data_IF_836213106441
#
_entry.id   IF_836213106441
#
_cell.length_a   1.000
_cell.length_b   1.000
_cell.length_c   1.000
_cell.angle_alpha   90.00
_cell.angle_beta   90.00
_cell.angle_gamma   90.00
#
_symmetry.space_group_name_H-M   'P 1'
#
loop_
_entity.id
_entity.type
_entity.pdbx_description
1 polymer ?
#
# COMPACT_ATOMS: atom_id res chain seq x y z
N UNK A 1 -12.26 7.84 -32.70
CA UNK A 1 -11.45 9.06 -31.97
C UNK A 1 -11.89 8.73 -30.71
N UNK A 2 -10.23 8.11 -30.00
CA UNK A 2 -10.13 8.13 -28.32
C UNK A 2 -10.61 9.09 -28.00
N UNK A 3 -11.53 9.33 -27.13
CA UNK A 3 -11.34 10.35 -26.12
C UNK A 3 -9.91 10.55 -25.23
N UNK A 4 -9.40 11.52 -25.04
CA UNK A 4 -8.08 11.28 -23.83
C UNK A 4 -8.36 10.51 -22.44
N UNK A 5 -7.71 10.19 -21.60
CA UNK A 5 -7.95 10.01 -20.65
C UNK A 5 -8.38 11.28 -19.53
N UNK A 6 -8.07 12.30 -19.70
CA UNK A 6 -7.84 13.37 -19.22
C UNK A 6 -8.73 14.73 -19.99
N UNK A 7 -10.02 15.53 -19.77
CA UNK A 7 -10.07 16.63 -20.38
C UNK A 7 -10.97 17.28 -19.75
N UNK A 8 -11.58 18.66 -19.45
CA UNK A 8 -12.21 19.09 -19.17
C UNK A 8 -13.84 19.26 -19.22
N UNK A 9 -14.30 19.02 -20.93
CA UNK A 9 -15.43 18.47 -21.90
C UNK A 9 -15.49 17.15 -21.99
N UNK A 10 -14.26 16.49 -22.69
CA UNK A 10 -13.72 15.17 -23.65
C UNK A 10 -13.35 14.36 -23.09
N UNK A 11 -13.13 14.22 -21.33
CA UNK A 11 -12.16 13.17 -21.13
C UNK A 11 -12.86 12.31 -20.87
N UNK A 12 -11.99 10.51 -20.05
CA UNK A 12 -12.76 9.25 -20.33
C UNK A 12 -13.50 9.57 -19.00
N UNK A 13 -13.18 10.28 -18.22
CA UNK A 13 -13.12 10.25 -16.50
C UNK A 13 -14.21 11.09 -16.27
N UNK A 14 -14.55 12.54 -17.12
CA UNK A 14 -16.03 13.18 -17.80
C UNK A 14 -17.39 12.14 -18.21
N UNK A 15 -16.98 11.57 -18.71
CA UNK A 15 -18.01 10.55 -19.59
C UNK A 15 -18.52 9.64 -18.11
N UNK A 16 -17.53 8.41 -17.74
CA UNK A 16 -17.78 8.09 -16.37
C UNK A 16 -18.87 8.70 -15.75
N UNK A 17 -18.19 10.09 -15.18
CA UNK A 17 -18.87 10.84 -14.51
C UNK A 17 -20.14 11.12 -14.19
N UNK A 18 -20.69 11.19 -16.03
CA UNK A 18 -22.11 11.79 -16.73
C UNK A 18 -22.93 10.11 -16.36
N UNK A 19 -22.44 9.01 -16.81
CA UNK A 19 -22.89 7.91 -16.60
C UNK A 19 -22.83 7.47 -14.99
N UNK A 20 -22.20 7.28 -14.18
CA UNK A 20 -22.39 6.64 -13.24
C UNK A 20 -23.12 7.86 -11.56
N UNK A 21 -23.18 9.06 -12.59
CA UNK A 21 -23.33 10.33 -11.20
C UNK A 21 -22.70 10.55 -10.38
N UNK A 22 -21.75 10.32 -9.97
CA UNK A 22 -20.87 10.33 -9.03
C UNK A 22 -19.30 10.77 -9.66
N UNK A 23 -18.60 11.23 -9.04
CA UNK A 23 -17.51 12.50 -8.81
C UNK A 23 -16.14 11.12 -8.54
N UNK A 24 -16.06 11.00 -10.00
CA UNK A 24 -14.75 9.32 -9.95
C UNK A 24 -13.44 10.54 -10.06
N UNK A 25 -12.97 11.32 -10.28
CA UNK A 25 -11.98 12.11 -10.17
C UNK A 25 -11.56 12.11 -9.19
N UNK A 26 -12.34 12.61 -8.02
CA UNK A 26 -11.80 12.36 -6.31
C UNK A 26 -11.48 11.39 -5.95
N UNK A 27 -11.96 10.06 -6.00
CA UNK A 27 -11.58 8.90 -6.34
C UNK A 27 -10.02 8.18 -6.85
N UNK A 28 -9.65 9.42 -7.92
CA UNK A 28 -8.58 8.74 -8.35
C UNK A 28 -7.41 10.04 -7.85
N UNK A 29 -7.63 10.99 -7.47
CA UNK A 29 -6.81 12.17 -6.44
C UNK A 29 -6.44 11.63 -5.43
N UNK A 30 -7.54 10.75 -4.33
CA UNK A 30 -7.40 10.56 -3.07
C UNK A 30 -6.30 9.42 -2.94
N UNK A 31 -6.76 8.57 -4.50
CA UNK A 31 -5.25 7.37 -3.92
C UNK A 31 -3.92 7.73 -4.77
N UNK A 32 -3.64 8.77 -5.53
CA UNK A 32 -2.26 9.52 -5.80
C UNK A 32 -1.70 10.14 -5.08
N UNK A 33 -2.97 10.94 -3.91
CA UNK A 33 -2.15 11.71 -2.56
C UNK A 33 -1.74 10.50 -1.36
N UNK A 34 -2.39 9.03 -1.78
CA UNK A 34 -1.97 8.27 -0.88
C UNK A 34 -0.29 7.65 -1.47
N UNK A 35 -0.08 7.57 -2.62
CA UNK A 35 1.13 7.44 -3.42
C UNK A 35 2.23 8.48 -2.83
N UNK A 36 1.82 9.21 -2.85
CA UNK A 36 3.02 11.00 -2.71
C UNK A 36 2.88 10.76 -1.61
N UNK A 37 1.99 10.33 -0.20
CA UNK A 37 2.18 10.53 1.26
C UNK A 37 2.97 9.45 1.25
N UNK A 38 3.00 8.22 0.91
CA UNK A 38 3.94 6.95 1.30
C UNK A 38 4.90 7.23 0.62
N UNK A 39 5.64 7.82 -0.56
CA UNK A 39 6.53 8.45 -1.09
C UNK A 39 7.01 9.54 -0.13
N UNK A 40 6.76 10.26 0.42
CA UNK A 40 7.47 11.12 1.01
C UNK A 40 7.88 10.67 2.34
N UNK A 41 6.58 9.61 3.04
CA UNK A 41 7.22 8.66 4.72
C UNK A 41 8.56 7.95 3.88
N UNK A 42 8.62 7.43 2.84
CA UNK A 42 9.93 6.53 2.58
C UNK A 42 11.10 7.97 2.39
N UNK A 43 11.40 8.53 1.68
CA UNK A 43 12.16 9.57 1.51
C UNK A 43 12.60 10.12 2.94
N UNK A 44 11.85 9.85 4.18
CA UNK A 44 12.22 10.61 5.45
C UNK A 44 12.36 9.34 6.33
N UNK A 45 12.12 8.30 6.25
CA UNK A 45 12.45 6.67 7.20
C UNK A 45 13.68 5.84 6.34
N UNK A 46 13.51 6.36 5.09
CA UNK A 46 14.41 4.71 4.22
C UNK A 46 15.75 5.43 3.21
N UNK A 47 15.29 7.53 3.35
CA UNK A 47 16.02 7.36 2.76
C UNK A 47 15.77 8.18 0.90
N UNK A 48 16.57 9.44 0.32
CA UNK A 48 16.32 9.38 -1.13
C UNK A 48 16.40 7.89 -2.35
N UNK A 49 15.65 8.16 -3.11
CA UNK A 49 15.78 6.96 -4.00
C UNK A 49 16.57 7.94 -5.24
N UNK A 50 17.57 7.29 -5.81
CA UNK A 50 18.26 7.49 -7.13
C UNK A 50 17.78 7.87 -8.50
N UNK A 51 16.41 7.21 -8.40
CA UNK A 51 15.53 7.03 -9.35
C UNK A 51 14.31 6.33 -9.20
N UNK A 52 13.15 6.34 -10.40
CA UNK A 52 12.06 5.93 -10.58
C UNK A 52 11.68 4.73 -9.87
N UNK A 53 12.74 3.59 -10.07
CA UNK A 53 12.72 2.37 -9.83
C UNK A 53 13.78 1.85 -8.83
N UNK A 54 14.41 2.56 -8.56
CA UNK A 54 15.83 2.47 -7.92
C UNK A 54 15.16 2.17 -6.11
N UNK A 55 15.64 0.93 -5.50
CA UNK A 55 15.14 0.41 -3.77
C UNK A 55 16.71 0.89 -3.37
N UNK A 56 17.06 2.01 -2.88
CA UNK A 56 17.84 2.70 -2.22
C UNK A 56 18.00 2.10 -0.48
N UNK A 57 17.03 2.10 0.08
CA UNK A 57 16.97 2.12 1.34
C UNK A 57 16.96 0.62 1.77
N UNK A 58 17.49 0.50 3.01
CA UNK A 58 17.22 -0.95 3.37
C UNK A 58 15.68 -1.39 3.55
N UNK A 59 14.76 -0.80 4.01
CA UNK A 59 13.63 -1.82 3.85
C UNK A 59 12.95 -1.69 2.72
N UNK A 60 13.40 -1.10 1.62
CA UNK A 60 12.70 -1.10 0.63
C UNK A 60 13.56 -2.53 -0.29
N UNK A 61 14.74 -2.39 -0.02
CA UNK A 61 15.33 -3.39 -0.59
C UNK A 61 14.81 -4.86 -0.02
N UNK A 62 14.17 -4.85 0.93
CA UNK A 62 13.87 -5.96 1.77
C UNK A 62 12.16 -6.24 1.12
N UNK A 63 11.79 -5.29 0.77
CA UNK A 63 10.54 -5.72 0.05
C UNK A 63 10.48 -6.23 -0.81
N UNK A 64 11.54 -6.55 -1.92
CA UNK A 64 12.19 -6.71 -2.97
C UNK A 64 11.67 -8.61 -2.25
N UNK A 65 12.41 -9.16 -1.61
CA UNK A 65 12.38 -10.51 -0.90
C UNK A 65 11.03 -10.59 0.09
N UNK A 66 10.58 -10.12 0.01
CA UNK A 66 9.30 -10.54 1.27
C UNK A 66 8.64 -11.49 0.95
N UNK A 67 8.50 -11.99 -0.34
CA UNK A 67 7.62 -13.28 -0.64
C UNK A 67 8.25 -14.59 -0.24
N UNK A 68 9.20 -14.12 -0.03
CA UNK A 68 10.39 -15.52 0.51
C UNK A 68 10.52 -15.95 1.93
N UNK A 69 9.65 -14.78 2.12
CA UNK A 69 10.74 -14.93 3.67
C UNK A 69 9.27 -16.02 4.48
N UNK A 70 10.20 -16.54 5.91
CA UNK A 70 8.55 -17.35 6.36
C UNK A 70 7.86 -16.65 7.24
N UNK A 71 7.20 -16.91 7.82
CA UNK A 71 6.23 -15.95 9.28
C UNK A 71 6.82 -16.29 10.24
N UNK A 72 7.05 -15.02 10.69
CA UNK A 72 7.94 -15.07 11.97
C UNK A 72 7.00 -14.37 12.89
N UNK A 73 7.53 -14.57 14.68
CA UNK A 73 6.82 -14.49 15.66
C UNK A 73 6.95 -12.81 15.76
N UNK A 74 5.78 -12.12 15.15
CA UNK A 74 5.37 -10.57 15.20
C UNK A 74 5.02 -10.02 16.41
N UNK A 75 4.94 -8.68 17.01
CA UNK A 75 3.98 -8.18 17.82
C UNK A 75 3.07 -7.20 16.87
N UNK A 76 1.85 -7.77 17.63
CA UNK A 76 0.70 -6.53 16.99
C UNK A 76 0.85 -5.32 17.43
N UNK A 77 0.22 -4.49 15.93
CA UNK A 77 0.06 -2.80 16.08
C UNK A 77 -1.01 -2.44 16.43
N UNK A 78 -1.27 -1.84 17.74
CA UNK A 78 -2.58 -1.51 17.96
C UNK A 78 -3.15 0.01 17.16
N UNK A 79 -4.04 0.23 16.35
CA UNK A 79 -4.33 1.03 15.05
C UNK A 79 -5.65 1.52 15.30
N UNK A 80 -6.64 2.55 15.47
CA UNK A 80 -7.48 2.59 15.13
C UNK A 80 -8.53 2.69 14.10
N UNK A 81 -8.22 1.51 13.30
CA UNK A 81 -8.28 1.47 11.60
C UNK A 81 -9.94 1.63 11.60
N UNK A 82 -10.01 2.96 10.63
CA UNK A 82 -11.47 2.99 9.79
C UNK A 82 -11.47 1.30 9.34
N UNK A 83 -12.90 0.89 9.62
CA UNK A 83 -13.04 -0.06 9.28
C UNK A 83 -13.14 0.00 7.47
N UNK A 84 -12.30 -0.07 6.65
CA UNK A 84 -12.35 -0.44 5.44
C UNK A 84 -12.72 -1.50 5.01
N UNK A 85 -13.83 -1.78 4.50
CA UNK A 85 -14.73 -2.86 3.20
C UNK A 85 -13.97 -2.31 2.14
N UNK A 86 -12.97 -2.87 1.51
CA UNK A 86 -13.19 -2.58 0.00
C UNK A 86 -12.95 -4.26 -0.08
N UNK A 87 -13.95 -4.46 -0.87
CA UNK A 87 -14.65 -6.18 -1.13
C UNK A 87 -13.67 -6.68 -2.37
N UNK A 88 -13.18 -5.40 -2.64
CA UNK A 88 -11.63 -5.79 -4.07
C UNK A 88 -10.63 -5.95 -3.65
N UNK A 89 -10.37 -5.78 -2.26
CA UNK A 89 -8.56 -5.75 -1.75
C UNK A 89 -8.44 -6.79 -0.53
N UNK A 90 -9.20 -7.71 -0.26
CA UNK A 90 -9.33 -8.82 0.78
C UNK A 90 -7.91 -9.34 1.25
N UNK A 91 -6.84 -9.09 0.61
CA UNK A 91 -5.39 -9.91 0.87
C UNK A 91 -4.96 -7.91 2.41
N UNK A 92 -5.24 -7.10 1.80
CA UNK A 92 -4.70 -6.14 2.13
C UNK A 92 -5.72 -6.11 3.40
N UNK A 93 -7.00 -6.29 3.34
CA UNK A 93 -7.73 -6.18 4.34
C UNK A 93 -7.47 -7.51 5.31
N UNK A 94 -6.99 -8.47 5.10
CA UNK A 94 -6.57 -9.88 6.03
C UNK A 94 -5.28 -9.66 6.41
N UNK A 95 -4.36 -9.11 5.59
CA UNK A 95 -3.38 -8.62 6.12
C UNK A 95 -3.12 -7.50 7.57
N UNK A 96 -3.58 -6.57 7.41
CA UNK A 96 -3.82 -5.52 8.30
C UNK A 96 -4.60 -5.69 9.59
N UNK A 97 -5.48 -6.65 9.29
CA UNK A 97 -6.32 -8.07 10.37
C UNK A 97 -5.27 -8.81 11.19
N UNK A 98 -4.35 -9.14 10.35
CA UNK A 98 -3.18 -10.05 11.00
C UNK A 98 -2.12 -9.37 11.67
N UNK A 99 -1.60 -7.85 11.21
CA UNK A 99 -1.38 -6.82 12.25
C UNK A 99 -1.77 -6.35 13.44
N UNK A 100 -3.26 -6.11 13.34
CA UNK A 100 -3.90 -5.42 14.63
C UNK A 100 -4.04 -6.65 15.56
N UNK A 101 -3.98 -7.25 15.18
CA UNK A 101 -4.61 -8.81 15.87
C UNK A 101 -3.73 -9.50 16.42
N UNK A 102 -2.49 -9.44 15.87
CA UNK A 102 -1.67 -10.56 16.08
C UNK A 102 -1.56 -11.91 16.02
N UNK A 103 -2.61 -12.03 15.02
CA UNK A 103 -2.92 -13.75 14.32
C UNK A 103 -3.21 -13.90 12.55
N UNK A 104 -2.12 -14.34 12.87
CA UNK A 104 -1.78 -14.72 10.82
C UNK A 104 -2.48 -15.92 10.55
N UNK A 105 -3.59 -15.80 9.80
CA UNK A 105 -4.08 -17.26 8.90
C UNK A 105 -3.38 -16.99 7.73
N UNK A 106 -3.11 -17.97 7.48
CA UNK A 106 -2.80 -18.98 6.29
C UNK A 106 -2.48 -18.23 4.92
N UNK A 107 -2.25 -16.76 5.12
CA UNK A 107 -1.96 -15.50 3.89
C UNK A 107 -0.48 -16.04 2.83
N UNK A 108 0.01 -16.88 3.26
CA UNK A 108 1.44 -17.71 2.29
C UNK A 108 0.88 -17.93 1.27
N UNK A 109 -0.10 -18.48 1.00
CA UNK A 109 -0.48 -18.32 -0.55
C UNK A 109 -0.90 -17.33 -1.26
N UNK A 110 -1.10 -15.76 -0.70
CA UNK A 110 -1.42 -15.17 -1.40
C UNK A 110 -0.58 -14.37 -2.20
N UNK A 111 -0.17 -14.02 -3.35
CA UNK A 111 1.00 -12.89 -3.60
C UNK A 111 0.48 -12.00 -3.72
N UNK A 112 1.25 -10.54 -2.98
CA UNK A 112 0.98 -9.49 -2.82
C UNK A 112 1.35 -8.21 -4.05
N UNK A 113 1.70 -9.11 -4.95
CA UNK A 113 1.77 -8.66 -6.85
C UNK A 113 3.28 -7.79 -6.58
N UNK A 114 3.59 -7.40 -7.96
CA UNK A 114 4.63 -7.17 -7.88
C UNK A 114 5.16 -5.62 -7.63
N UNK A 115 6.68 -5.77 -7.36
CA UNK A 115 6.62 -4.51 -7.19
C UNK A 115 6.82 -2.92 -7.81
N UNK A 116 5.99 -1.80 -7.59
CA UNK A 116 6.04 -0.85 -8.30
C UNK A 116 5.97 0.50 -7.64
N UNK A 117 6.90 1.14 -7.33
CA UNK A 117 6.69 2.68 -6.83
C UNK A 117 5.41 3.67 -7.05
N UNK A 118 4.79 3.00 -8.47
CA UNK A 118 3.65 3.68 -8.58
C UNK A 118 2.41 3.15 -8.02
N UNK A 119 2.10 1.82 -7.32
CA UNK A 119 1.09 1.25 -6.82
C UNK A 119 1.01 1.24 -5.48
N UNK A 120 1.41 2.25 -4.62
CA UNK A 120 0.32 2.73 -3.60
C UNK A 120 0.10 1.31 -2.91
N UNK A 121 -0.83 0.31 -3.31
CA UNK A 121 -1.64 -0.59 -2.60
C UNK A 121 -0.53 -1.83 -2.62
N UNK A 122 -0.02 -2.11 -3.82
CA UNK A 122 1.22 -3.15 -3.79
C UNK A 122 2.48 -2.80 -3.16
N UNK A 123 2.85 -1.69 -3.09
CA UNK A 123 3.61 -1.79 -2.12
C UNK A 123 3.37 -1.50 -0.90
N UNK A 124 2.14 -1.16 -0.16
CA UNK A 124 1.38 -1.42 1.36
C UNK A 124 1.35 -3.05 1.62
N UNK A 125 0.84 -3.60 0.57
CA UNK A 125 0.99 -5.07 0.97
C UNK A 125 2.47 -5.76 1.30
N UNK A 126 3.49 -5.16 0.33
CA UNK A 126 4.47 -5.50 0.49
C UNK A 126 5.29 -5.51 2.35
N UNK A 127 4.87 -3.96 2.65
CA UNK A 127 5.60 -3.22 3.44
C UNK A 127 4.62 -4.10 4.99
N UNK A 128 3.64 -4.42 4.65
CA UNK A 128 2.62 -5.26 6.04
C UNK A 128 2.99 -6.77 5.80
N UNK A 129 3.32 -7.32 4.46
CA UNK A 129 3.81 -8.88 4.64
C UNK A 129 5.49 -8.62 5.32
N UNK A 130 5.83 -8.18 4.91
CA UNK A 130 7.35 -7.61 5.60
C UNK A 130 7.47 -7.78 6.60
N UNK A 131 6.68 -6.79 7.65
CA UNK A 131 6.34 -6.84 9.65
C UNK A 131 5.90 -7.89 9.55
N UNK A 132 5.00 -8.69 8.84
CA UNK A 132 4.56 -9.69 9.60
C UNK A 132 5.26 -11.08 9.93
N UNK A 133 6.12 -10.71 9.22
CA UNK A 133 7.72 -11.77 8.40
C UNK A 133 9.27 -11.23 9.28
N UNK A 134 9.02 -10.08 10.63
CA UNK A 134 10.22 -9.94 11.07
C UNK A 134 10.01 -9.77 11.90
N UNK A 135 10.57 -10.52 13.19
CA UNK A 135 10.84 -10.65 14.79
C UNK A 135 10.77 -9.40 15.41
N UNK A 136 11.89 -9.20 15.38
CA UNK A 136 12.05 -7.60 15.67
C UNK A 136 11.94 -6.59 14.68
N UNK A 137 11.21 -6.07 14.20
CA UNK A 137 10.69 -5.06 13.20
C UNK A 137 11.61 -3.46 14.10
N UNK A 138 12.64 -2.87 12.71
CA UNK A 138 12.75 -1.69 13.04
C UNK A 138 11.39 -0.57 13.48
N UNK A 139 12.10 0.58 14.05
CA UNK A 139 11.24 1.98 14.72
C UNK A 139 10.34 2.41 13.17
N UNK A 140 11.48 2.25 12.39
CA UNK A 140 10.92 2.96 11.31
C UNK A 140 10.01 2.15 10.33
N UNK A 141 10.18 0.42 10.27
CA UNK A 141 9.19 -0.52 9.54
C UNK A 141 7.98 -0.19 10.34
N UNK A 142 7.86 -0.08 11.70
CA UNK A 142 6.58 -0.04 12.65
C UNK A 142 5.94 1.34 12.67
N UNK A 143 6.75 2.48 12.04
CA UNK A 143 6.15 3.53 12.12
C UNK A 143 5.70 3.47 10.35
N UNK A 144 6.14 3.14 9.39
CA UNK A 144 5.59 2.96 8.01
C UNK A 144 4.22 2.34 8.39
N UNK A 145 4.31 1.19 8.81
CA UNK A 145 2.88 0.16 9.29
C UNK A 145 2.27 0.89 10.36
N UNK A 146 2.10 1.96 11.04
CA UNK A 146 1.14 2.51 11.70
C UNK A 146 0.66 4.27 10.71
N UNK A 147 1.34 4.76 9.87
CA UNK A 147 0.68 5.46 8.69
C UNK A 147 0.15 4.56 8.04
N UNK A 148 0.09 3.14 7.27
CA UNK A 148 -0.09 2.62 6.45
C UNK A 148 -1.66 2.85 7.44
N UNK A 149 -1.99 2.14 8.04
CA UNK A 149 -2.69 1.61 9.15
C UNK A 149 -3.93 2.78 9.28
N UNK A 150 -3.51 3.92 9.55
CA UNK A 150 -4.69 5.66 9.42
C UNK A 150 -5.02 6.00 8.56
N UNK A 151 -4.64 5.38 7.12
CA UNK A 151 -4.99 6.01 5.71
C UNK A 151 -6.53 5.67 5.66
#
# INVERSE_FOLDING_TARGET
MMAPNTGYKSGVIVFLQEEFKKFLQWLVCRLHFNELLLRHVFEYLDGETTGPCTYSGPIRKSLVNCENLLVASFKPVYCDLPVVTVKDQKYLLDISDAVLTGVYSDLSRCDPGPTSNARWLTTTNRILRLYVRTEEPSSELIQLVRCILRV
#
